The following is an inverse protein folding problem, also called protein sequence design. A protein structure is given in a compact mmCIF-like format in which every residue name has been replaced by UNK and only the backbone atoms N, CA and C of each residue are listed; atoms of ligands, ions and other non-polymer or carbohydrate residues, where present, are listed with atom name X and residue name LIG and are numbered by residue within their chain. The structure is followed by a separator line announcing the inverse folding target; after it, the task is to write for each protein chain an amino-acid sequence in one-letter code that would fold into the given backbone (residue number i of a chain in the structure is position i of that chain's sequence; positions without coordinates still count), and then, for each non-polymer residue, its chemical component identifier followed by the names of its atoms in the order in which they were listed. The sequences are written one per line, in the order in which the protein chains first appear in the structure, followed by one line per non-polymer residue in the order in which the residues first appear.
data_IF_926311676435
#
_entry.id   IF_926311676435
#
_cell.length_a   1.000
_cell.length_b   1.000
_cell.length_c   1.000
_cell.angle_alpha   90.00
_cell.angle_beta   90.00
_cell.angle_gamma   90.00
#
_symmetry.space_group_name_H-M   'P 1'
#
loop_
_entity.id
_entity.type
_entity.pdbx_description
1 polymer ?
2 non-polymer ?
3 non-polymer ?
4 non-polymer ?
5 non-polymer ?
6 water ?
#
# COMPACT_ATOMS: atom_id res chain seq x y z
N UNK A 1 -10.27 -2.20 15.61
CA UNK A 1 -11.16 -3.10 14.85
C UNK A 1 -10.63 -3.29 13.42
N UNK A 2 -11.50 -3.72 12.55
CA UNK A 2 -11.14 -4.07 11.16
C UNK A 2 -10.57 -2.89 10.44
N UNK A 3 -11.23 -1.72 10.46
CA UNK A 3 -10.66 -0.60 9.69
C UNK A 3 -9.25 -0.34 10.20
N UNK A 4 -9.11 -0.12 11.51
CA UNK A 4 -7.78 0.24 12.05
C UNK A 4 -6.79 -0.83 11.62
N UNK A 5 -7.18 -2.09 11.56
CA UNK A 5 -6.19 -3.12 11.19
C UNK A 5 -5.73 -2.93 9.74
N UNK A 6 -6.58 -2.42 8.86
CA UNK A 6 -6.19 -2.09 7.47
C UNK A 6 -5.10 -1.01 7.51
N UNK A 7 -5.29 -0.01 8.38
CA UNK A 7 -4.29 1.07 8.55
C UNK A 7 -2.97 0.47 9.07
N UNK A 8 -3.01 -0.39 10.10
CA UNK A 8 -1.83 -1.03 10.72
C UNK A 8 -1.09 -1.78 9.61
N UNK A 9 -1.79 -2.66 8.92
CA UNK A 9 -1.13 -3.51 7.88
C UNK A 9 -0.48 -2.61 6.83
N UNK A 10 -1.19 -1.57 6.38
CA UNK A 10 -0.72 -0.67 5.32
C UNK A 10 0.51 0.11 5.79
N UNK A 11 0.60 0.36 7.09
CA UNK A 11 1.76 1.09 7.66
C UNK A 11 3.09 0.35 7.57
N UNK A 12 3.06 -0.94 7.33
CA UNK A 12 4.28 -1.75 7.20
C UNK A 12 3.93 -2.88 6.22
N UNK A 13 3.41 -2.53 5.04
CA UNK A 13 2.71 -3.50 4.17
C UNK A 13 3.68 -4.55 3.61
N UNK A 14 4.85 -4.12 3.12
CA UNK A 14 5.84 -5.08 2.56
C UNK A 14 6.07 -6.19 3.60
N UNK A 15 6.42 -5.79 4.82
CA UNK A 15 6.78 -6.75 5.89
C UNK A 15 5.59 -7.67 6.22
N UNK A 16 4.42 -7.10 6.46
CA UNK A 16 3.22 -7.93 6.73
C UNK A 16 2.87 -8.80 5.52
N UNK A 17 2.94 -8.29 4.29
CA UNK A 17 2.52 -9.06 3.11
C UNK A 17 3.47 -10.28 3.00
N UNK A 18 4.75 -10.07 3.23
CA UNK A 18 5.73 -11.19 3.10
C UNK A 18 5.47 -12.18 4.21
N UNK A 19 5.32 -11.70 5.45
CA UNK A 19 5.23 -12.60 6.62
C UNK A 19 3.95 -13.42 6.52
N UNK A 20 2.82 -12.79 6.20
CA UNK A 20 1.55 -13.55 6.07
C UNK A 20 1.59 -14.55 4.92
N UNK A 21 2.21 -14.21 3.78
CA UNK A 21 2.22 -15.14 2.64
C UNK A 21 3.20 -16.31 2.92
N UNK A 22 4.26 -16.03 3.69
CA UNK A 22 5.16 -17.15 4.15
C UNK A 22 4.42 -17.99 5.16
N UNK A 23 3.64 -17.37 6.05
CA UNK A 23 2.81 -18.19 6.99
C UNK A 23 1.89 -19.12 6.21
N UNK A 24 1.24 -18.62 5.14
CA UNK A 24 0.33 -19.42 4.29
C UNK A 24 1.12 -20.54 3.66
N UNK A 25 2.23 -20.24 2.96
CA UNK A 25 3.02 -21.29 2.24
C UNK A 25 3.56 -22.34 3.20
N UNK A 26 3.92 -21.96 4.45
CA UNK A 26 4.52 -22.94 5.42
C UNK A 26 3.40 -23.81 6.03
N UNK A 27 2.21 -23.22 6.24
CA UNK A 27 1.09 -23.95 6.83
C UNK A 27 0.57 -24.96 5.83
N UNK A 28 0.58 -24.61 4.56
CA UNK A 28 -0.05 -25.38 3.46
C UNK A 28 0.95 -25.66 2.36
N UNK A 29 1.93 -26.56 2.61
CA UNK A 29 3.04 -26.66 1.66
C UNK A 29 2.59 -27.11 0.27
N UNK A 30 1.47 -27.84 0.17
CA UNK A 30 0.86 -28.25 -1.11
C UNK A 30 0.53 -27.01 -1.94
N UNK A 31 0.29 -25.83 -1.31
CA UNK A 31 -0.10 -24.61 -2.06
C UNK A 31 1.06 -24.11 -2.95
N UNK A 32 2.31 -24.50 -2.71
CA UNK A 32 3.40 -24.26 -3.71
C UNK A 32 3.08 -24.96 -5.05
N UNK A 33 2.06 -25.82 -5.15
CA UNK A 33 1.60 -26.36 -6.45
C UNK A 33 1.31 -25.19 -7.41
N UNK A 34 0.89 -24.02 -6.91
CA UNK A 34 0.51 -22.89 -7.80
C UNK A 34 1.69 -21.93 -7.92
N UNK A 35 2.86 -22.27 -7.36
CA UNK A 35 4.08 -21.39 -7.32
C UNK A 35 5.38 -22.20 -7.45
N UNK A 36 5.66 -22.75 -8.62
CA UNK A 36 6.81 -23.67 -8.85
C UNK A 36 8.18 -23.02 -8.60
N UNK A 37 8.28 -21.69 -8.75
CA UNK A 37 9.50 -20.85 -8.60
C UNK A 37 9.87 -20.66 -7.11
N UNK A 38 9.04 -21.18 -6.20
CA UNK A 38 9.19 -20.99 -4.73
C UNK A 38 9.60 -22.31 -4.05
N UNK A 39 9.52 -23.43 -4.75
CA UNK A 39 9.91 -24.78 -4.22
C UNK A 39 11.39 -24.72 -3.85
N UNK A 40 11.74 -25.31 -2.70
CA UNK A 40 13.12 -25.58 -2.27
C UNK A 40 13.88 -24.32 -1.85
N UNK A 41 13.19 -23.24 -1.45
CA UNK A 41 13.84 -22.02 -0.93
C UNK A 41 13.29 -21.74 0.47
N UNK A 42 14.19 -21.40 1.39
CA UNK A 42 13.84 -20.98 2.77
C UNK A 42 13.16 -19.60 2.72
N UNK A 43 12.52 -19.23 3.82
CA UNK A 43 11.85 -17.90 3.82
C UNK A 43 12.79 -16.78 3.42
N UNK A 44 14.02 -16.75 3.94
CA UNK A 44 14.98 -15.65 3.68
C UNK A 44 15.33 -15.61 2.19
N UNK A 45 15.51 -16.75 1.57
CA UNK A 45 15.73 -16.85 0.11
C UNK A 45 14.51 -16.26 -0.62
N UNK A 46 13.27 -16.71 -0.33
CA UNK A 46 12.04 -16.16 -0.95
C UNK A 46 12.02 -14.65 -0.83
N UNK A 47 12.30 -14.06 0.34
CA UNK A 47 12.31 -12.59 0.57
C UNK A 47 13.32 -11.89 -0.34
N UNK A 48 14.58 -12.33 -0.35
CA UNK A 48 15.67 -11.82 -1.22
C UNK A 48 15.25 -11.60 -2.69
N UNK A 49 14.21 -12.31 -3.14
CA UNK A 49 13.84 -12.55 -4.55
C UNK A 49 12.95 -11.42 -5.07
N UNK A 50 12.95 -11.23 -6.39
CA UNK A 50 12.16 -10.10 -6.96
C UNK A 50 10.68 -10.41 -7.20
N UNK A 51 10.34 -11.51 -7.85
CA UNK A 51 8.93 -11.88 -8.07
C UNK A 51 8.25 -11.85 -6.69
N UNK A 52 8.94 -12.40 -5.69
CA UNK A 52 8.30 -12.62 -4.38
C UNK A 52 7.83 -11.30 -3.80
N UNK A 53 8.76 -10.39 -3.58
CA UNK A 53 8.52 -9.14 -2.83
C UNK A 53 7.48 -8.32 -3.56
N UNK A 54 7.56 -8.35 -4.89
CA UNK A 54 6.69 -7.57 -5.83
C UNK A 54 5.27 -8.15 -5.84
N UNK A 55 5.10 -9.44 -6.09
CA UNK A 55 3.76 -10.04 -6.23
C UNK A 55 3.11 -10.07 -4.86
N UNK A 56 3.92 -10.31 -3.83
CA UNK A 56 3.30 -10.39 -2.49
C UNK A 56 2.74 -9.02 -2.11
N UNK A 57 3.51 -7.98 -2.35
CA UNK A 57 3.04 -6.65 -1.98
C UNK A 57 1.85 -6.28 -2.86
N UNK A 58 1.83 -6.61 -4.15
CA UNK A 58 0.72 -6.23 -5.04
C UNK A 58 -0.53 -7.01 -4.65
N UNK A 59 -0.39 -8.26 -4.24
CA UNK A 59 -1.55 -9.04 -3.74
C UNK A 59 -2.12 -8.32 -2.49
N UNK A 60 -1.27 -7.95 -1.52
CA UNK A 60 -1.73 -7.35 -0.25
C UNK A 60 -2.23 -5.95 -0.48
N UNK A 61 -1.62 -5.25 -1.42
CA UNK A 61 -2.16 -3.90 -1.75
C UNK A 61 -3.64 -4.03 -2.15
N UNK A 62 -3.95 -5.00 -3.06
CA UNK A 62 -5.32 -5.16 -3.56
C UNK A 62 -6.18 -5.76 -2.45
N UNK A 63 -5.66 -6.68 -1.63
CA UNK A 63 -6.47 -7.25 -0.52
C UNK A 63 -6.87 -6.13 0.43
N UNK A 64 -5.98 -5.18 0.71
CA UNK A 64 -6.36 -4.08 1.62
C UNK A 64 -7.41 -3.17 0.98
N UNK A 65 -7.34 -2.94 -0.34
CA UNK A 65 -8.39 -2.18 -1.06
C UNK A 65 -9.74 -2.86 -0.89
N UNK A 66 -9.78 -4.16 -1.10
CA UNK A 66 -11.02 -4.98 -1.03
C UNK A 66 -11.54 -4.94 0.39
N UNK A 67 -10.63 -5.03 1.36
CA UNK A 67 -11.05 -4.89 2.77
C UNK A 67 -11.60 -3.49 3.04
N UNK A 68 -10.93 -2.45 2.55
CA UNK A 68 -11.32 -1.07 2.75
C UNK A 68 -12.69 -0.73 2.15
N UNK A 69 -13.00 -1.30 1.00
CA UNK A 69 -14.24 -1.07 0.28
C UNK A 69 -15.42 -1.90 0.85
N UNK A 70 -15.10 -2.84 1.75
CA UNK A 70 -16.13 -3.70 2.37
C UNK A 70 -16.98 -2.88 3.29
N UNK A 71 -18.23 -3.33 3.48
CA UNK A 71 -19.07 -2.87 4.61
C UNK A 71 -19.22 -3.99 5.61
N UNK A 72 -18.90 -3.75 6.88
CA UNK A 72 -19.07 -4.81 7.93
C UNK A 72 -18.47 -6.14 7.45
N UNK A 73 -17.31 -6.08 6.87
CA UNK A 73 -16.51 -7.24 6.46
C UNK A 73 -17.15 -8.00 5.30
N UNK A 74 -18.08 -7.40 4.58
CA UNK A 74 -18.69 -7.96 3.35
C UNK A 74 -18.08 -7.21 2.18
N UNK A 75 -17.29 -7.92 1.34
CA UNK A 75 -16.68 -7.28 0.18
C UNK A 75 -17.74 -6.94 -0.87
N UNK A 76 -17.38 -5.99 -1.73
CA UNK A 76 -18.14 -5.61 -2.94
C UNK A 76 -18.16 -6.78 -3.90
N UNK A 77 -19.35 -7.05 -4.47
CA UNK A 77 -19.51 -8.05 -5.53
C UNK A 77 -18.57 -7.75 -6.71
N UNK A 78 -18.36 -6.46 -7.01
CA UNK A 78 -17.43 -6.04 -8.10
C UNK A 78 -15.98 -6.50 -7.81
N UNK A 79 -15.55 -6.40 -6.54
CA UNK A 79 -14.21 -6.88 -6.17
C UNK A 79 -14.13 -8.41 -6.29
N UNK A 80 -15.16 -9.15 -5.89
CA UNK A 80 -15.15 -10.61 -6.03
C UNK A 80 -15.07 -10.98 -7.53
N UNK A 81 -15.92 -10.40 -8.36
CA UNK A 81 -15.89 -10.65 -9.82
C UNK A 81 -14.45 -10.45 -10.34
N UNK A 82 -13.85 -9.29 -10.05
CA UNK A 82 -12.46 -9.03 -10.51
C UNK A 82 -11.51 -10.19 -10.12
N UNK A 83 -11.54 -10.58 -8.86
CA UNK A 83 -10.67 -11.67 -8.36
C UNK A 83 -10.98 -12.97 -9.10
N UNK A 84 -12.24 -13.29 -9.41
CA UNK A 84 -12.57 -14.57 -10.10
C UNK A 84 -12.05 -14.52 -11.55
N UNK A 85 -12.11 -13.37 -12.19
CA UNK A 85 -11.91 -13.27 -13.67
C UNK A 85 -10.49 -12.80 -14.03
N UNK A 86 -9.60 -12.65 -13.03
CA UNK A 86 -8.14 -12.44 -13.22
C UNK A 86 -7.51 -13.68 -13.87
N UNK A 87 -6.73 -13.50 -14.95
CA UNK A 87 -6.07 -14.61 -15.70
C UNK A 87 -5.15 -15.41 -14.75
N UNK A 88 -4.50 -14.69 -13.83
CA UNK A 88 -3.60 -15.18 -12.77
C UNK A 88 -4.30 -16.20 -11.88
N UNK A 89 -5.63 -16.09 -11.80
CA UNK A 89 -6.45 -16.93 -10.90
C UNK A 89 -7.18 -18.05 -11.67
N UNK A 90 -6.79 -18.35 -12.91
CA UNK A 90 -7.44 -19.41 -13.73
C UNK A 90 -7.41 -20.76 -12.98
N UNK A 91 -6.28 -21.09 -12.39
CA UNK A 91 -6.11 -22.36 -11.65
C UNK A 91 -6.99 -22.52 -10.40
N UNK A 92 -7.52 -21.44 -9.83
CA UNK A 92 -7.83 -21.38 -8.37
C UNK A 92 -9.26 -21.82 -8.03
N UNK A 93 -9.43 -22.38 -6.83
CA UNK A 93 -10.73 -22.69 -6.21
C UNK A 93 -10.88 -21.90 -4.90
N UNK A 94 -12.10 -21.80 -4.41
CA UNK A 94 -12.28 -20.99 -3.18
C UNK A 94 -11.35 -21.55 -2.08
N UNK A 95 -11.00 -22.84 -2.12
CA UNK A 95 -10.19 -23.50 -1.10
C UNK A 95 -8.85 -22.80 -0.94
N UNK A 96 -8.32 -22.26 -2.04
CA UNK A 96 -7.00 -21.57 -2.04
C UNK A 96 -7.17 -20.32 -1.16
N UNK A 97 -8.30 -19.63 -1.34
CA UNK A 97 -8.56 -18.36 -0.63
C UNK A 97 -8.88 -18.65 0.84
N UNK A 98 -9.67 -19.68 1.12
CA UNK A 98 -9.92 -20.08 2.52
C UNK A 98 -8.57 -20.24 3.24
N UNK A 99 -7.63 -20.99 2.65
CA UNK A 99 -6.34 -21.35 3.31
C UNK A 99 -5.60 -20.07 3.60
N UNK A 100 -5.63 -19.15 2.65
CA UNK A 100 -4.85 -17.91 2.82
C UNK A 100 -5.42 -17.19 4.04
N UNK A 101 -6.75 -17.13 4.14
CA UNK A 101 -7.38 -16.40 5.26
C UNK A 101 -7.19 -17.16 6.57
N UNK A 102 -7.21 -18.47 6.58
CA UNK A 102 -6.92 -19.19 7.84
C UNK A 102 -5.51 -18.81 8.32
N UNK A 103 -4.54 -18.81 7.43
CA UNK A 103 -3.15 -18.46 7.76
C UNK A 103 -3.11 -17.02 8.26
N UNK A 104 -3.86 -16.13 7.62
CA UNK A 104 -3.87 -14.71 8.00
C UNK A 104 -4.40 -14.54 9.43
N UNK A 105 -5.50 -15.19 9.74
CA UNK A 105 -6.14 -15.11 11.08
C UNK A 105 -5.22 -15.75 12.12
N UNK A 106 -4.67 -16.93 11.81
CA UNK A 106 -3.63 -17.60 12.63
C UNK A 106 -2.56 -16.55 13.00
N UNK A 107 -1.91 -15.96 12.00
CA UNK A 107 -0.83 -14.97 12.14
C UNK A 107 -1.27 -13.87 13.11
N UNK A 108 -2.46 -13.31 12.89
CA UNK A 108 -2.95 -12.23 13.73
C UNK A 108 -3.10 -12.72 15.18
N UNK A 109 -3.69 -13.88 15.40
CA UNK A 109 -3.83 -14.36 16.82
C UNK A 109 -2.46 -14.52 17.47
N UNK A 110 -1.45 -14.97 16.72
CA UNK A 110 -0.11 -15.21 17.30
C UNK A 110 0.68 -13.93 17.46
N UNK A 111 0.24 -12.82 16.86
CA UNK A 111 1.03 -11.57 16.92
C UNK A 111 0.86 -10.98 18.33
N UNK A 112 1.77 -10.14 18.78
CA UNK A 112 1.51 -9.55 20.11
C UNK A 112 0.39 -8.50 20.13
N UNK A 113 -0.24 -8.25 18.97
CA UNK A 113 -1.03 -7.02 18.67
C UNK A 113 -2.55 -7.26 18.75
N UNK A 114 -3.30 -6.16 18.86
CA UNK A 114 -4.77 -6.17 19.11
C UNK A 114 -5.51 -6.17 17.75
N UNK A 115 -5.06 -7.02 16.82
CA UNK A 115 -5.80 -7.22 15.53
C UNK A 115 -7.18 -7.75 15.91
N UNK A 116 -8.19 -7.41 15.12
CA UNK A 116 -9.56 -7.95 15.28
C UNK A 116 -9.64 -9.24 14.46
N UNK A 117 -9.07 -10.33 14.98
CA UNK A 117 -8.94 -11.59 14.20
C UNK A 117 -10.33 -12.11 13.84
N UNK A 118 -11.35 -11.93 14.67
CA UNK A 118 -12.71 -12.42 14.33
C UNK A 118 -13.22 -11.71 13.08
N UNK A 119 -13.01 -10.42 12.97
CA UNK A 119 -13.43 -9.68 11.76
C UNK A 119 -12.69 -10.21 10.55
N UNK A 120 -11.39 -10.47 10.64
CA UNK A 120 -10.65 -11.00 9.44
C UNK A 120 -11.21 -12.39 9.06
N UNK A 121 -11.52 -13.21 10.06
CA UNK A 121 -12.09 -14.55 9.81
C UNK A 121 -13.42 -14.40 9.07
N UNK A 122 -14.27 -13.50 9.55
CA UNK A 122 -15.55 -13.15 8.88
C UNK A 122 -15.31 -12.63 7.46
N UNK A 123 -14.41 -11.67 7.29
CA UNK A 123 -14.03 -11.14 5.97
C UNK A 123 -13.61 -12.31 5.05
N UNK A 124 -12.76 -13.23 5.52
CA UNK A 124 -12.30 -14.33 4.65
C UNK A 124 -13.46 -15.21 4.22
N UNK A 125 -14.32 -15.61 5.16
CA UNK A 125 -15.57 -16.40 4.90
C UNK A 125 -16.38 -15.65 3.82
N UNK A 126 -16.72 -14.38 4.13
CA UNK A 126 -17.56 -13.55 3.23
C UNK A 126 -16.94 -13.39 1.85
N UNK A 127 -15.61 -13.23 1.74
CA UNK A 127 -14.97 -13.16 0.43
C UNK A 127 -15.12 -14.52 -0.26
N UNK A 128 -14.91 -15.64 0.43
CA UNK A 128 -15.03 -16.99 -0.19
C UNK A 128 -16.46 -17.10 -0.72
N UNK A 129 -17.44 -16.73 0.06
CA UNK A 129 -18.86 -16.80 -0.38
C UNK A 129 -19.06 -15.92 -1.61
N UNK A 130 -18.47 -14.71 -1.63
CA UNK A 130 -18.61 -13.78 -2.78
C UNK A 130 -17.92 -14.34 -4.03
N UNK A 131 -16.79 -15.01 -3.81
CA UNK A 131 -16.05 -15.60 -4.92
C UNK A 131 -16.92 -16.72 -5.52
N UNK A 132 -17.53 -17.53 -4.68
CA UNK A 132 -18.43 -18.63 -5.15
C UNK A 132 -19.56 -18.02 -5.98
N UNK A 133 -20.15 -16.94 -5.53
CA UNK A 133 -21.31 -16.27 -6.16
C UNK A 133 -20.88 -15.65 -7.48
N UNK A 134 -19.62 -15.23 -7.55
CA UNK A 134 -19.09 -14.62 -8.76
C UNK A 134 -18.63 -15.72 -9.74
N UNK A 135 -18.62 -17.00 -9.34
CA UNK A 135 -18.41 -18.13 -10.27
C UNK A 135 -17.09 -18.86 -10.11
N UNK A 136 -16.41 -18.74 -8.96
CA UNK A 136 -15.24 -19.61 -8.65
C UNK A 136 -15.70 -20.94 -8.04
N UNK A 137 -15.05 -22.04 -8.46
CA UNK A 137 -15.34 -23.43 -8.00
C UNK A 137 -14.76 -23.68 -6.60
N UNK B 1 -11.42 9.96 -11.30
CA UNK B 1 -11.16 11.16 -10.52
C UNK B 1 -10.23 10.84 -9.38
N UNK B 2 -10.22 11.71 -8.39
CA UNK B 2 -9.31 11.64 -7.24
C UNK B 2 -9.42 10.33 -6.46
N UNK B 3 -10.63 9.82 -6.13
CA UNK B 3 -10.78 8.55 -5.39
C UNK B 3 -10.22 7.39 -6.19
N UNK B 4 -10.49 7.35 -7.51
CA UNK B 4 -9.92 6.23 -8.31
C UNK B 4 -8.40 6.37 -8.34
N UNK B 5 -7.89 7.59 -8.37
CA UNK B 5 -6.41 7.79 -8.37
C UNK B 5 -5.79 7.21 -7.09
N UNK B 6 -6.46 7.38 -5.96
CA UNK B 6 -5.95 6.79 -4.69
C UNK B 6 -5.94 5.26 -4.85
N UNK B 7 -6.95 4.69 -5.48
CA UNK B 7 -6.95 3.24 -5.71
C UNK B 7 -5.80 2.81 -6.61
N UNK B 8 -5.58 3.54 -7.67
CA UNK B 8 -4.52 3.23 -8.66
C UNK B 8 -3.20 3.27 -7.92
N UNK B 9 -2.92 4.39 -7.27
CA UNK B 9 -1.64 4.60 -6.52
C UNK B 9 -1.43 3.48 -5.48
N UNK B 10 -2.46 3.20 -4.67
CA UNK B 10 -2.36 2.10 -3.68
C UNK B 10 -2.13 0.75 -4.36
N UNK B 11 -2.65 0.50 -5.57
CA UNK B 11 -2.52 -0.81 -6.22
C UNK B 11 -1.07 -1.18 -6.44
N UNK B 12 -0.24 -0.18 -6.64
CA UNK B 12 1.20 -0.37 -6.89
C UNK B 12 1.97 0.67 -6.09
N UNK B 13 1.71 0.72 -4.78
CA UNK B 13 2.19 1.85 -3.97
C UNK B 13 3.71 1.97 -3.98
N UNK B 14 4.42 0.86 -3.83
CA UNK B 14 5.91 0.89 -3.77
C UNK B 14 6.47 1.53 -5.04
N UNK B 15 5.96 1.17 -6.22
CA UNK B 15 6.51 1.59 -7.51
C UNK B 15 6.19 3.07 -7.70
N UNK B 16 4.95 3.45 -7.42
CA UNK B 16 4.59 4.86 -7.62
C UNK B 16 5.35 5.72 -6.61
N UNK B 17 5.49 5.29 -5.36
CA UNK B 17 6.11 6.13 -4.30
C UNK B 17 7.57 6.36 -4.70
N UNK B 18 8.22 5.32 -5.15
CA UNK B 18 9.67 5.49 -5.56
C UNK B 18 9.74 6.42 -6.77
N UNK B 19 8.95 6.14 -7.79
CA UNK B 19 9.06 6.87 -9.09
C UNK B 19 8.72 8.33 -8.88
N UNK B 20 7.71 8.67 -8.10
CA UNK B 20 7.36 10.09 -7.83
C UNK B 20 8.42 10.74 -6.95
N UNK B 21 8.90 10.03 -5.93
CA UNK B 21 9.87 10.69 -5.03
C UNK B 21 11.13 10.96 -5.86
N UNK B 22 11.48 10.04 -6.73
CA UNK B 22 12.69 10.20 -7.60
C UNK B 22 12.46 11.42 -8.49
N UNK B 23 11.28 11.56 -9.11
CA UNK B 23 10.93 12.76 -9.95
C UNK B 23 11.13 14.04 -9.10
N UNK B 24 10.70 14.04 -7.83
CA UNK B 24 10.88 15.16 -6.87
C UNK B 24 12.40 15.43 -6.70
N UNK B 25 13.19 14.43 -6.40
CA UNK B 25 14.64 14.68 -6.05
C UNK B 25 15.33 15.17 -7.31
N UNK B 26 14.90 14.66 -8.47
CA UNK B 26 15.62 14.95 -9.74
C UNK B 26 15.21 16.35 -10.17
N UNK B 27 13.96 16.74 -9.92
CA UNK B 27 13.49 18.09 -10.27
C UNK B 27 14.11 19.16 -9.34
N UNK B 28 14.32 18.82 -8.08
CA UNK B 28 14.75 19.78 -7.05
C UNK B 28 15.97 19.21 -6.35
N UNK B 29 17.10 19.24 -7.03
CA UNK B 29 18.30 18.62 -6.49
C UNK B 29 18.73 19.18 -5.12
N UNK B 30 18.50 20.45 -4.79
CA UNK B 30 18.77 20.98 -3.43
C UNK B 30 18.04 20.17 -2.36
N UNK B 31 16.88 19.62 -2.69
CA UNK B 31 16.08 18.87 -1.69
C UNK B 31 16.83 17.59 -1.33
N UNK B 32 17.65 17.09 -2.25
CA UNK B 32 18.27 15.75 -2.12
C UNK B 32 19.48 15.81 -1.18
N UNK B 33 20.13 16.97 -1.11
CA UNK B 33 21.24 17.26 -0.17
C UNK B 33 20.76 17.22 1.28
N UNK B 34 19.45 17.27 1.54
CA UNK B 34 18.88 17.06 2.90
C UNK B 34 18.95 15.58 3.30
N UNK B 35 19.02 14.68 2.31
CA UNK B 35 18.90 13.21 2.51
C UNK B 35 20.32 12.69 2.28
N UNK B 36 21.17 12.91 3.27
CA UNK B 36 22.65 12.80 3.09
C UNK B 36 23.02 11.37 2.64
N UNK B 37 22.14 10.42 3.02
CA UNK B 37 22.03 8.98 2.68
C UNK B 37 22.04 8.77 1.14
N UNK B 38 21.39 9.66 0.40
CA UNK B 38 21.00 9.47 -1.04
C UNK B 38 21.90 10.26 -1.96
N UNK B 39 22.75 11.12 -1.43
CA UNK B 39 23.71 11.93 -2.24
C UNK B 39 24.65 10.99 -2.99
N UNK B 40 24.87 11.28 -4.27
CA UNK B 40 25.80 10.56 -5.15
C UNK B 40 25.30 9.19 -5.62
N UNK B 41 23.99 8.98 -5.63
CA UNK B 41 23.41 7.68 -6.03
C UNK B 41 22.41 7.89 -7.15
N UNK B 42 22.52 7.02 -8.14
CA UNK B 42 21.62 7.01 -9.32
C UNK B 42 20.26 6.49 -8.85
N UNK B 43 19.25 6.64 -9.68
CA UNK B 43 17.90 6.11 -9.36
C UNK B 43 17.98 4.60 -9.10
N UNK B 44 18.78 3.81 -9.85
CA UNK B 44 18.84 2.35 -9.58
C UNK B 44 19.58 2.10 -8.24
N UNK B 45 20.67 2.82 -7.94
CA UNK B 45 21.37 2.62 -6.64
C UNK B 45 20.36 2.91 -5.53
N UNK B 46 19.45 3.88 -5.74
CA UNK B 46 18.52 4.21 -4.63
C UNK B 46 17.47 3.12 -4.51
N UNK B 47 16.95 2.64 -5.64
CA UNK B 47 15.92 1.56 -5.67
C UNK B 47 16.47 0.26 -5.06
N UNK B 48 17.78 0.10 -4.95
CA UNK B 48 18.43 -1.08 -4.29
C UNK B 48 18.63 -0.92 -2.76
N UNK B 49 18.32 0.24 -2.15
CA UNK B 49 18.58 0.51 -0.71
C UNK B 49 17.30 0.30 0.09
N UNK B 50 17.35 -0.38 1.26
CA UNK B 50 16.12 -0.87 1.90
C UNK B 50 15.32 0.30 2.41
N UNK B 51 15.96 1.26 3.09
CA UNK B 51 15.21 2.38 3.71
C UNK B 51 14.63 3.20 2.57
N UNK B 52 15.22 3.19 1.37
CA UNK B 52 14.73 4.08 0.29
C UNK B 52 13.29 3.62 -0.06
N UNK B 53 13.14 2.35 -0.40
CA UNK B 53 11.82 1.78 -0.76
C UNK B 53 10.88 1.88 0.43
N UNK B 54 11.36 1.47 1.60
CA UNK B 54 10.56 1.47 2.86
C UNK B 54 10.14 2.90 3.23
N UNK B 55 11.06 3.86 3.24
CA UNK B 55 10.73 5.24 3.65
C UNK B 55 9.79 5.87 2.63
N UNK B 56 10.04 5.66 1.35
CA UNK B 56 9.20 6.33 0.33
C UNK B 56 7.80 5.71 0.35
N UNK B 57 7.70 4.41 0.53
CA UNK B 57 6.33 3.81 0.62
C UNK B 57 5.60 4.31 1.88
N UNK B 58 6.29 4.49 2.99
CA UNK B 58 5.61 4.90 4.25
C UNK B 58 5.07 6.32 4.12
N UNK B 59 5.82 7.18 3.46
CA UNK B 59 5.44 8.57 3.17
C UNK B 59 4.18 8.57 2.30
N UNK B 60 4.19 7.86 1.17
CA UNK B 60 3.05 7.81 0.23
C UNK B 60 1.86 7.17 0.94
N UNK B 61 2.04 6.09 1.70
CA UNK B 61 0.89 5.46 2.39
C UNK B 61 0.24 6.55 3.26
N UNK B 62 1.00 7.30 4.06
CA UNK B 62 0.36 8.32 4.92
C UNK B 62 -0.34 9.38 4.01
N UNK B 63 0.30 9.78 2.91
CA UNK B 63 -0.31 10.75 1.93
C UNK B 63 -1.65 10.21 1.43
N UNK B 64 -1.69 8.94 1.09
CA UNK B 64 -2.92 8.29 0.60
C UNK B 64 -3.99 8.24 1.71
N UNK B 65 -3.61 8.08 2.95
CA UNK B 65 -4.58 8.00 4.09
C UNK B 65 -5.20 9.41 4.22
N UNK B 66 -4.36 10.44 4.22
CA UNK B 66 -4.87 11.82 4.28
C UNK B 66 -5.75 12.10 3.05
N UNK B 67 -5.34 11.70 1.84
CA UNK B 67 -6.11 11.92 0.61
C UNK B 67 -7.49 11.24 0.73
N UNK B 68 -7.52 10.02 1.26
CA UNK B 68 -8.74 9.21 1.30
C UNK B 68 -9.69 9.77 2.34
N UNK B 69 -9.17 10.44 3.36
CA UNK B 69 -10.03 11.03 4.41
C UNK B 69 -10.48 12.43 4.03
N UNK B 70 -9.85 13.03 3.02
CA UNK B 70 -10.18 14.42 2.58
C UNK B 70 -11.61 14.47 2.06
N UNK B 71 -12.22 15.66 2.11
CA UNK B 71 -13.51 15.94 1.44
C UNK B 71 -13.23 16.94 0.34
N UNK B 72 -13.56 16.63 -0.93
CA UNK B 72 -13.39 17.59 -2.04
C UNK B 72 -11.95 18.14 -2.05
N UNK B 73 -10.99 17.27 -1.79
CA UNK B 73 -9.55 17.58 -1.84
C UNK B 73 -9.14 18.53 -0.73
N UNK B 74 -9.93 18.62 0.33
CA UNK B 74 -9.55 19.40 1.54
C UNK B 74 -9.23 18.39 2.64
N UNK B 75 -8.00 18.38 3.13
CA UNK B 75 -7.64 17.43 4.19
C UNK B 75 -8.19 17.85 5.53
N UNK B 76 -8.45 16.84 6.37
CA UNK B 76 -8.80 17.07 7.79
C UNK B 76 -7.70 17.86 8.52
N UNK B 77 -8.13 18.87 9.29
CA UNK B 77 -7.26 19.63 10.20
C UNK B 77 -6.35 18.70 11.02
N UNK B 78 -6.94 17.62 11.52
CA UNK B 78 -6.28 16.58 12.37
C UNK B 78 -5.08 15.94 11.64
N UNK B 79 -5.21 15.60 10.36
CA UNK B 79 -4.11 15.01 9.54
C UNK B 79 -2.98 16.05 9.32
N UNK B 80 -3.33 17.28 9.00
CA UNK B 80 -2.32 18.35 8.80
C UNK B 80 -1.46 18.43 10.07
N UNK B 81 -2.10 18.44 11.25
CA UNK B 81 -1.38 18.51 12.56
C UNK B 81 -0.39 17.35 12.59
N UNK B 82 -0.82 16.13 12.32
CA UNK B 82 0.08 14.93 12.38
C UNK B 82 1.34 15.24 11.58
N UNK B 83 1.23 15.64 10.32
CA UNK B 83 2.44 15.82 9.48
C UNK B 83 3.33 16.92 10.10
N UNK B 84 2.75 17.99 10.65
CA UNK B 84 3.56 19.05 11.33
C UNK B 84 4.16 18.43 12.60
N UNK B 85 3.34 17.70 13.36
CA UNK B 85 3.74 16.97 14.60
C UNK B 85 4.26 15.60 14.19
N UNK B 86 5.31 15.59 13.37
CA UNK B 86 6.21 14.44 13.14
C UNK B 86 7.64 14.94 13.36
N UNK B 87 8.41 14.25 14.22
CA UNK B 87 9.85 14.53 14.52
C UNK B 87 10.63 14.70 13.20
N UNK B 88 10.46 13.74 12.30
CA UNK B 88 11.24 13.66 11.04
C UNK B 88 10.93 14.86 10.13
N UNK B 89 9.84 15.58 10.38
CA UNK B 89 9.43 16.79 9.59
C UNK B 89 9.82 18.07 10.34
N UNK B 90 10.37 17.97 11.57
CA UNK B 90 10.68 19.11 12.46
C UNK B 90 11.55 20.12 11.71
N UNK B 91 12.41 19.65 10.78
CA UNK B 91 13.26 20.53 9.96
C UNK B 91 12.73 20.68 8.53
N UNK B 92 11.44 20.98 8.36
CA UNK B 92 10.79 21.18 7.03
C UNK B 92 9.96 22.47 7.01
N UNK B 93 9.71 23.01 5.81
CA UNK B 93 8.72 24.08 5.56
C UNK B 93 7.61 23.47 4.66
N UNK B 94 6.51 24.19 4.57
CA UNK B 94 5.47 23.93 3.55
C UNK B 94 6.19 23.82 2.18
N UNK B 95 7.33 24.52 2.00
CA UNK B 95 8.03 24.59 0.70
C UNK B 95 8.36 23.20 0.17
N UNK B 96 8.82 22.35 1.08
CA UNK B 96 9.26 20.96 0.87
C UNK B 96 8.08 20.16 0.26
N UNK B 97 6.93 20.25 0.92
CA UNK B 97 5.66 19.59 0.51
C UNK B 97 5.12 20.19 -0.78
N UNK B 98 5.07 21.54 -0.91
CA UNK B 98 4.76 22.18 -2.24
C UNK B 98 5.56 21.48 -3.36
N UNK B 99 6.88 21.44 -3.24
CA UNK B 99 7.70 20.86 -4.38
C UNK B 99 7.27 19.42 -4.67
N UNK B 100 7.17 18.61 -3.63
CA UNK B 100 6.72 17.21 -3.81
C UNK B 100 5.46 17.20 -4.66
N UNK B 101 4.47 18.03 -4.31
CA UNK B 101 3.21 18.01 -5.08
C UNK B 101 3.40 18.51 -6.50
N UNK B 102 4.24 19.51 -6.74
CA UNK B 102 4.51 19.97 -8.11
C UNK B 102 5.05 18.76 -8.87
N UNK B 103 5.99 18.02 -8.28
CA UNK B 103 6.60 16.85 -8.94
C UNK B 103 5.52 15.78 -9.19
N UNK B 104 4.64 15.55 -8.22
CA UNK B 104 3.59 14.54 -8.33
C UNK B 104 2.63 14.93 -9.45
N UNK B 105 2.20 16.19 -9.53
CA UNK B 105 1.30 16.64 -10.63
C UNK B 105 1.97 16.51 -11.99
N UNK B 106 3.25 16.90 -12.10
CA UNK B 106 4.01 16.81 -13.36
C UNK B 106 4.12 15.33 -13.76
N UNK B 107 4.41 14.45 -12.81
CA UNK B 107 4.44 13.00 -13.05
C UNK B 107 3.10 12.53 -13.62
N UNK B 108 1.98 12.97 -13.02
CA UNK B 108 0.65 12.49 -13.43
C UNK B 108 0.35 13.02 -14.85
N UNK B 109 0.71 14.25 -15.13
CA UNK B 109 0.43 14.86 -16.47
C UNK B 109 1.26 14.12 -17.53
N UNK B 110 2.46 13.61 -17.18
CA UNK B 110 3.38 12.98 -18.19
C UNK B 110 3.00 11.52 -18.42
N UNK B 111 2.28 10.91 -17.50
CA UNK B 111 2.02 9.46 -17.51
C UNK B 111 1.04 9.15 -18.65
N UNK B 112 0.91 7.92 -19.05
CA UNK B 112 -0.14 7.65 -20.08
C UNK B 112 -1.56 7.79 -19.55
N UNK B 113 -1.71 8.02 -18.25
CA UNK B 113 -2.92 7.54 -17.54
C UNK B 113 -3.82 8.73 -17.25
N UNK B 114 -5.10 8.45 -17.07
CA UNK B 114 -6.10 9.54 -16.86
C UNK B 114 -6.20 9.89 -15.36
N UNK B 115 -5.07 10.18 -14.75
CA UNK B 115 -5.02 10.80 -13.39
C UNK B 115 -5.77 12.13 -13.43
N UNK B 116 -6.48 12.44 -12.35
CA UNK B 116 -7.14 13.76 -12.22
C UNK B 116 -6.09 14.72 -11.66
N UNK B 117 -5.18 15.19 -12.50
CA UNK B 117 -4.02 15.98 -12.04
C UNK B 117 -4.46 17.33 -11.42
N UNK B 118 -5.55 17.89 -11.92
CA UNK B 118 -6.08 19.18 -11.38
C UNK B 118 -6.51 18.97 -9.91
N UNK B 119 -7.10 17.83 -9.59
CA UNK B 119 -7.51 17.49 -8.22
C UNK B 119 -6.27 17.34 -7.34
N UNK B 120 -5.21 16.67 -7.80
CA UNK B 120 -4.00 16.50 -7.00
C UNK B 120 -3.29 17.86 -6.76
N UNK B 121 -3.39 18.76 -7.72
CA UNK B 121 -2.84 20.13 -7.58
C UNK B 121 -3.61 20.84 -6.47
N UNK B 122 -4.94 20.75 -6.49
CA UNK B 122 -5.79 21.48 -5.52
C UNK B 122 -5.60 20.84 -4.12
N UNK B 123 -5.48 19.53 -4.07
CA UNK B 123 -5.16 18.81 -2.81
C UNK B 123 -3.81 19.27 -2.24
N UNK B 124 -2.77 19.24 -3.05
CA UNK B 124 -1.46 19.76 -2.66
C UNK B 124 -1.57 21.19 -2.13
N UNK B 125 -2.31 22.09 -2.79
CA UNK B 125 -2.36 23.51 -2.31
C UNK B 125 -3.06 23.53 -0.96
N UNK B 126 -4.16 22.76 -0.88
CA UNK B 126 -4.96 22.71 0.36
C UNK B 126 -4.17 22.08 1.48
N UNK B 127 -3.30 21.08 1.23
CA UNK B 127 -2.53 20.41 2.30
C UNK B 127 -1.44 21.37 2.79
N UNK B 128 -0.81 22.11 1.89
CA UNK B 128 0.20 23.15 2.21
C UNK B 128 -0.43 24.24 3.09
N UNK B 129 -1.61 24.71 2.66
CA UNK B 129 -2.43 25.68 3.43
C UNK B 129 -2.66 25.09 4.82
N UNK B 130 -3.07 23.84 4.86
CA UNK B 130 -3.48 23.18 6.12
C UNK B 130 -2.25 22.99 7.01
N UNK B 131 -1.08 22.73 6.41
CA UNK B 131 0.19 22.57 7.17
C UNK B 131 0.54 23.93 7.79
N UNK B 132 0.39 25.02 7.04
CA UNK B 132 0.56 26.39 7.58
C UNK B 132 -0.41 26.59 8.75
N UNK B 133 -1.71 26.24 8.56
CA UNK B 133 -2.77 26.43 9.57
C UNK B 133 -2.53 25.54 10.80
N UNK B 134 -1.74 24.47 10.69
CA UNK B 134 -1.41 23.58 11.85
C UNK B 134 -0.05 23.95 12.46
N UNK B 135 0.61 24.98 11.87
CA UNK B 135 1.76 25.67 12.46
C UNK B 135 3.08 25.54 11.69
N UNK B 136 3.12 24.89 10.52
CA UNK B 136 4.37 24.78 9.73
C UNK B 136 4.73 26.15 9.14
N UNK B 137 6.01 26.53 9.14
CA UNK B 137 6.51 27.84 8.63
C UNK B 137 6.96 27.66 7.18
#
# INVERSE_FOLDING_TARGET
GFKQDIATLRGDLRTYAQDIFLAFLNKYPDEKRNFKNYVGKSDQELKSMAKFGDHTEKVFNLMMEVADRATDCVPLASDASTLVQMKQHSGLTTGNFEKLFVALVEYMRASGQSFDSQSWDRFGKNLVSALSSAGMK
GFKQDIATLRGDLRTYAQDIFLAFLNKYPDEKRNFKNYVGKSDQELKSMAKFGDHTEKVFNLMMEVADRATDCVPLASDASTLVQMKQHSGLTTGNFEKLFVALVEYMRASGQSFDSQSWDRFGKNLVSALSSAGMK
#
